data_IF_086350733669
#
_entry.id   IF_086350733669
#
_cell.length_a   1.000
_cell.length_b   1.000
_cell.length_c   1.000
_cell.angle_alpha   90.00
_cell.angle_beta   90.00
_cell.angle_gamma   90.00
#
_symmetry.space_group_name_H-M   'P 1'
#
loop_
_entity.id
_entity.type
_entity.pdbx_description
1 polymer ?
#
# COMPACT_ATOMS: atom_id res chain seq x y z
N UNK A 1 12.03 2.28 -23.23
CA UNK A 1 10.75 2.38 -22.94
C UNK A 1 11.03 4.08 -22.69
N UNK A 2 9.75 4.40 -22.63
CA UNK A 2 9.26 6.33 -22.75
C UNK A 2 9.11 6.52 -21.32
N UNK A 3 9.61 5.93 -20.70
CA UNK A 3 8.66 6.31 -18.70
C UNK A 3 8.15 7.33 -18.32
N UNK A 4 8.41 8.59 -19.37
CA UNK A 4 7.73 9.89 -19.32
C UNK A 4 6.42 10.02 -18.42
N UNK A 5 5.56 9.47 -18.92
CA UNK A 5 4.20 9.67 -19.35
C UNK A 5 3.47 9.28 -17.87
N UNK A 6 4.14 8.40 -16.78
CA UNK A 6 3.91 7.75 -15.46
C UNK A 6 4.82 7.94 -14.45
N UNK A 7 5.25 9.12 -14.49
CA UNK A 7 6.19 9.62 -13.19
C UNK A 7 5.27 10.68 -12.61
N UNK A 8 4.33 11.30 -11.47
CA UNK A 8 3.63 11.92 -10.77
C UNK A 8 4.41 12.60 -10.01
N UNK A 9 4.67 13.76 -9.62
CA UNK A 9 5.02 14.45 -8.43
C UNK A 9 3.84 15.09 -7.53
N UNK A 10 3.26 13.65 -6.40
CA UNK A 10 2.21 13.80 -5.82
C UNK A 10 2.32 13.30 -4.42
N UNK A 11 1.90 13.23 -3.42
CA UNK A 11 2.05 11.80 -2.17
C UNK A 11 1.20 10.86 -2.65
N UNK A 12 2.68 9.52 -2.31
CA UNK A 12 2.33 8.48 -3.01
C UNK A 12 1.41 7.58 -2.31
N UNK A 13 1.33 8.40 -1.52
CA UNK A 13 -0.18 7.86 -0.48
C UNK A 13 -1.89 7.96 -0.81
N UNK A 14 -1.34 8.83 -1.50
CA UNK A 14 -3.08 8.96 -2.17
C UNK A 14 -2.95 8.48 -3.73
N UNK A 15 -4.12 8.55 -4.28
CA UNK A 15 -4.67 8.19 -5.26
C UNK A 15 -4.22 9.69 -6.70
N UNK A 16 -3.29 9.05 -7.40
CA UNK A 16 -3.16 9.99 -8.47
C UNK A 16 -3.15 9.94 -9.97
N UNK A 17 -3.00 10.54 -10.83
CA UNK A 17 -2.92 9.93 -12.28
C UNK A 17 -2.49 8.59 -12.85
N UNK A 18 -3.42 7.98 -13.42
CA UNK A 18 -3.24 6.38 -13.09
C UNK A 18 -2.65 5.33 -12.32
N UNK A 19 -2.67 5.76 -11.11
CA UNK A 19 -2.18 5.36 -10.01
C UNK A 19 -3.23 5.23 -9.05
N UNK A 20 -4.61 3.60 -9.19
CA UNK A 20 -5.57 3.82 -8.09
C UNK A 20 -5.55 2.36 -7.82
N UNK A 21 -6.59 1.88 -6.99
CA UNK A 21 -6.27 0.29 -6.34
C UNK A 21 -6.78 -0.42 -7.55
N UNK A 22 -6.65 -1.68 -7.51
CA UNK A 22 -6.79 -2.84 -8.29
C UNK A 22 -6.48 -2.19 -9.74
N UNK A 23 -5.11 -1.65 -10.06
CA UNK A 23 -4.47 -1.79 -11.26
C UNK A 23 -3.67 -2.11 -12.02
N UNK A 24 -2.41 -2.67 -11.15
CA UNK A 24 -1.21 -2.88 -11.63
C UNK A 24 -1.55 -4.87 -10.96
N UNK A 25 -0.33 -4.95 -12.54
CA UNK A 25 -0.24 -6.84 -12.26
C UNK A 25 0.99 -6.66 -11.56
N UNK A 26 2.09 -6.20 -11.64
CA UNK A 26 3.53 -6.28 -10.70
C UNK A 26 3.48 -4.85 -9.93
N UNK A 27 4.21 -4.64 -8.90
CA UNK A 27 4.68 -3.35 -8.15
C UNK A 27 6.15 -3.51 -7.58
N UNK A 28 6.95 -3.19 -7.74
CA UNK A 28 8.43 -3.20 -7.58
C UNK A 28 8.61 -1.55 -6.41
N UNK A 29 8.83 -1.72 -5.26
CA UNK A 29 9.49 -0.33 -4.64
C UNK A 29 9.95 -0.22 -3.26
N UNK A 30 10.61 0.81 -2.88
CA UNK A 30 11.78 0.90 -2.22
C UNK A 30 10.86 2.17 -1.15
N UNK A 31 10.22 1.74 -0.29
CA UNK A 31 9.11 3.11 0.39
C UNK A 31 10.59 3.95 1.54
N UNK A 32 10.10 5.25 1.69
CA UNK A 32 11.03 5.65 2.86
C UNK A 32 10.44 5.19 4.40
N UNK A 33 11.80 4.62 4.82
CA UNK A 33 12.03 3.79 6.49
C UNK A 33 11.54 4.63 7.70
N UNK A 34 11.26 4.13 8.52
CA UNK A 34 11.44 4.98 9.89
C UNK A 34 10.41 6.65 10.09
N UNK A 35 9.91 7.04 9.26
CA UNK A 35 9.13 8.04 9.27
C UNK A 35 7.42 7.46 9.48
N UNK A 36 7.00 8.60 10.17
CA UNK A 36 5.24 8.42 10.51
C UNK A 36 4.43 9.69 9.96
N UNK A 37 3.47 9.47 9.56
CA UNK A 37 2.39 9.62 9.41
C UNK A 37 1.43 10.04 10.71
N UNK A 38 1.40 11.39 10.95
CA UNK A 38 0.88 11.60 12.41
C UNK A 38 -0.62 11.94 12.24
N UNK A 39 -1.40 11.34 13.46
CA UNK A 39 -2.65 11.38 12.94
C UNK A 39 -3.39 12.86 12.50
N UNK A 40 -3.05 13.87 13.13
CA UNK A 40 -3.34 15.06 12.50
C UNK A 40 -3.21 15.31 11.02
N UNK A 41 -2.64 14.74 10.08
CA UNK A 41 -2.45 14.89 9.03
C UNK A 41 -3.74 14.80 8.19
N UNK A 42 -4.15 15.32 7.40
CA UNK A 42 -5.06 15.42 6.94
C UNK A 42 -5.20 15.81 5.54
N UNK A 43 -6.04 14.89 4.22
CA UNK A 43 -6.28 15.50 3.17
C UNK A 43 -6.99 16.63 2.97
N UNK A 44 -5.82 17.26 1.91
CA UNK A 44 -6.29 18.87 1.52
C UNK A 44 -6.84 19.59 0.50
N UNK A 45 -6.90 20.35 0.40
CA UNK A 45 -7.21 21.00 -1.34
C UNK A 45 -6.60 21.14 -2.22
N UNK A 46 -4.48 20.97 -1.34
CA UNK A 46 -3.75 21.29 -2.37
C UNK A 46 -3.36 19.45 -2.67
N UNK A 47 -3.99 18.29 -2.08
CA UNK A 47 -3.88 17.05 -2.48
C UNK A 47 -4.59 16.92 -3.59
N UNK A 48 -5.99 17.81 -4.25
CA UNK A 48 -6.54 17.22 -5.77
C UNK A 48 -5.38 17.37 -6.76
N UNK A 49 -6.02 16.56 -7.73
CA UNK A 49 -5.05 16.90 -9.47
C UNK A 49 -6.04 17.88 -9.80
N UNK A 50 -5.10 18.82 -10.25
CA UNK A 50 -5.67 19.61 -10.97
C UNK A 50 -5.64 19.87 -12.55
N UNK A 51 -4.41 19.49 -13.13
CA UNK A 51 -4.52 19.22 -14.12
C UNK A 51 -5.60 19.08 -15.32
N UNK A 52 -6.35 19.62 -15.22
CA UNK A 52 -7.50 19.47 -16.64
C UNK A 52 -6.88 18.96 -17.98
N UNK A 53 -6.20 19.48 -18.22
CA UNK A 53 -5.35 18.60 -19.89
C UNK A 53 -5.38 16.91 -19.40
N UNK A 54 -4.62 16.65 -18.68
CA UNK A 54 -4.33 15.10 -18.23
C UNK A 54 -5.78 14.80 -17.67
N UNK A 55 -6.72 15.50 -16.87
CA UNK A 55 -7.89 14.51 -16.42
C UNK A 55 -8.38 14.54 -17.29
N UNK A 56 -8.94 15.55 -18.54
CA UNK A 56 -9.46 14.76 -19.55
C UNK A 56 -9.35 13.60 -20.70
N UNK A 57 -7.48 14.13 -20.61
CA UNK A 57 -6.88 13.00 -21.26
C UNK A 57 -6.91 11.43 -20.54
N UNK A 58 -7.28 11.32 -19.30
CA UNK A 58 -7.66 10.11 -18.46
C UNK A 58 -8.87 9.67 -18.74
N UNK A 59 -9.96 10.66 -18.57
CA UNK A 59 -11.12 10.72 -18.42
C UNK A 59 -11.50 9.95 -19.69
N UNK A 60 -10.98 10.33 -20.44
CA UNK A 60 -11.04 9.64 -22.25
C UNK A 60 -10.29 7.87 -22.37
N UNK A 61 -9.44 7.68 -21.74
CA UNK A 61 -8.77 6.82 -21.84
C UNK A 61 -9.14 5.73 -20.58
N UNK A 62 -9.99 6.00 -19.87
CA UNK A 62 -10.12 5.07 -18.62
C UNK A 62 -11.45 5.15 -18.16
N UNK A 63 -12.14 5.79 -18.36
CA UNK A 63 -13.58 6.73 -18.47
C UNK A 63 -13.71 6.46 -16.65
N UNK A 64 -14.60 5.61 -16.16
CA UNK A 64 -15.37 5.43 -14.87
C UNK A 64 -14.38 5.17 -13.67
N UNK A 65 -13.29 4.26 -14.27
CA UNK A 65 -12.69 3.92 -13.44
C UNK A 65 -11.76 5.09 -12.99
N UNK A 66 -11.29 6.03 -13.99
CA UNK A 66 -10.71 7.02 -13.29
C UNK A 66 -11.16 8.02 -12.62
N UNK A 67 -12.38 8.54 -12.73
CA UNK A 67 -13.12 9.35 -11.79
C UNK A 67 -13.71 8.98 -10.52
N UNK A 68 -13.34 7.26 -10.40
CA UNK A 68 -13.73 6.59 -8.88
C UNK A 68 -12.45 7.18 -8.35
N UNK A 69 -11.42 6.98 -9.02
CA UNK A 69 -10.28 6.89 -8.14
C UNK A 69 -9.56 8.13 -7.69
N UNK A 70 -10.49 9.16 -8.62
CA UNK A 70 -10.34 10.75 -8.06
C UNK A 70 -11.31 11.07 -6.98
N UNK A 71 -12.24 10.43 -6.26
CA UNK A 71 -12.94 10.28 -5.23
C UNK A 71 -12.04 10.10 -4.09
N UNK A 72 -11.24 9.19 -3.98
CA UNK A 72 -10.34 8.92 -3.10
C UNK A 72 -9.91 10.28 -2.49
N UNK A 73 -9.72 11.07 -3.11
CA UNK A 73 -9.13 12.70 -2.12
C UNK A 73 -9.97 13.88 -2.49
N UNK A 74 -11.06 13.88 -3.48
CA UNK A 74 -11.79 14.55 -3.37
C UNK A 74 -13.14 14.95 -2.24
N UNK A 75 -13.45 13.13 -2.10
CA UNK A 75 -14.36 13.16 -1.16
C UNK A 75 -14.17 13.02 0.34
N UNK A 76 -12.90 13.03 0.33
CA UNK A 76 -12.08 12.95 1.76
C UNK A 76 -11.48 13.91 2.32
N UNK A 77 -11.46 14.98 1.65
CA UNK A 77 -10.88 16.03 2.06
C UNK A 77 -11.23 16.84 3.38
N UNK A 78 -10.00 17.22 4.04
CA UNK A 78 -10.32 17.08 6.15
C UNK A 78 -10.65 16.12 7.17
N UNK A 79 -10.64 15.25 5.63
CA UNK A 79 -10.26 13.86 7.12
C UNK A 79 -8.74 13.18 7.25
N UNK A 80 -8.70 12.49 8.35
CA UNK A 80 -7.13 11.91 8.29
C UNK A 80 -6.63 11.08 6.94
N UNK A 81 -5.41 11.38 7.07
CA UNK A 81 -4.77 10.48 6.09
C UNK A 81 -4.50 8.74 6.19
N UNK A 82 -4.61 8.56 7.65
CA UNK A 82 -4.65 7.28 8.34
C UNK A 82 -6.10 6.84 7.68
N UNK A 83 -6.78 7.92 8.03
CA UNK A 83 -8.24 6.73 7.94
C UNK A 83 -8.55 5.84 6.64
N UNK A 84 -7.53 6.40 5.41
CA UNK A 84 -7.97 6.01 3.89
C UNK A 84 -7.06 4.36 3.85
N UNK A 85 -6.01 3.91 5.15
CA UNK A 85 -6.00 2.97 5.58
C UNK A 85 -6.34 2.10 6.03
N UNK A 86 -6.69 0.62 5.36
CA UNK A 86 -7.18 -0.93 6.59
C UNK A 86 -5.85 -0.50 7.73
N UNK A 87 -4.67 -0.47 7.80
CA UNK A 87 -3.99 -0.48 8.67
C UNK A 87 -3.40 0.28 9.18
N UNK A 88 -4.22 1.89 8.72
CA UNK A 88 -3.65 3.11 9.43
C UNK A 88 -3.94 3.32 11.05
N UNK A 89 -5.28 2.58 11.20
CA UNK A 89 -5.36 2.71 12.89
C UNK A 89 -4.30 1.83 13.63
N UNK A 90 -3.76 0.68 13.34
CA UNK A 90 -2.79 0.04 13.38
C UNK A 90 -1.79 0.03 14.11
N UNK A 91 -1.15 1.34 12.67
CA UNK A 91 0.16 1.67 12.59
C UNK A 91 0.50 3.12 11.92
N UNK A 92 0.77 4.13 11.58
CA UNK A 92 1.04 5.47 11.47
C UNK A 92 2.70 5.09 10.76
N UNK A 93 3.35 3.98 10.69
CA UNK A 93 4.73 3.84 10.13
C UNK A 93 4.75 4.19 8.86
N UNK A 94 5.76 4.96 7.91
CA UNK A 94 5.18 5.42 6.09
C UNK A 94 5.20 3.98 5.46
N UNK A 95 6.68 3.01 5.64
CA UNK A 95 6.94 1.86 5.41
C UNK A 95 5.72 0.52 4.97
N UNK A 96 5.05 0.67 6.63
CA UNK A 96 3.66 0.21 6.69
C UNK A 96 2.44 0.65 6.14
N UNK A 97 2.25 1.49 5.55
CA UNK A 97 1.56 2.03 5.00
C UNK A 97 1.31 1.94 3.70
N UNK A 98 2.80 2.28 3.21
CA UNK A 98 3.03 1.60 1.93
C UNK A 98 3.03 0.40 1.69
N UNK A 99 2.69 -0.28 2.41
CA UNK A 99 2.68 -2.11 2.01
C UNK A 99 1.23 -2.00 2.12
N UNK A 100 0.33 -1.46 2.75
CA UNK A 100 -1.18 -1.64 2.68
C UNK A 100 -1.56 -0.88 1.16
N UNK A 101 -1.03 0.44 0.80
CA UNK A 101 -1.06 0.88 -0.45
C UNK A 101 -0.86 0.19 -2.00
N UNK A 102 0.63 -0.56 -1.44
CA UNK A 102 0.70 -1.66 -2.33
C UNK A 102 -0.07 -2.30 -3.01
N UNK A 103 -0.65 -3.25 -1.83
CA UNK A 103 -1.48 -4.29 -2.11
C UNK A 103 -2.90 -3.50 -2.27
N UNK A 104 -3.49 -2.76 -2.19
CA UNK A 104 -4.33 -2.12 -2.86
C UNK A 104 -4.30 -2.02 -4.17
N UNK A 105 -3.25 -1.00 -4.60
CA UNK A 105 -2.95 -0.90 -6.08
C UNK A 105 -2.73 -2.12 -6.59
N UNK A 106 -2.53 -3.41 -6.39
CA UNK A 106 -2.49 -4.51 -7.12
C UNK A 106 -4.00 -4.94 -7.41
N UNK A 107 -4.36 -5.34 -8.41
CA UNK A 107 -4.90 -6.29 -8.89
C UNK A 107 -4.87 -7.98 -8.04
N UNK A 108 -6.24 -8.23 -7.87
CA UNK A 108 -6.38 -9.65 -7.22
C UNK A 108 -5.23 -10.71 -7.91
N UNK A 109 -4.52 -11.18 -7.18
CA UNK A 109 -3.54 -12.19 -7.93
C UNK A 109 -2.17 -11.19 -8.10
N UNK A 110 -2.33 -10.17 -8.24
CA UNK A 110 -0.80 -9.43 -8.52
C UNK A 110 -0.09 -9.52 -7.61
N UNK A 111 1.47 -9.16 -8.02
CA UNK A 111 2.84 -9.15 -6.76
C UNK A 111 2.98 -7.86 -6.47
N UNK A 112 3.99 -8.09 -5.42
CA UNK A 112 4.62 -7.32 -4.97
C UNK A 112 6.10 -7.29 -4.49
N UNK A 113 7.27 -6.29 -5.30
CA UNK A 113 8.27 -6.70 -4.35
C UNK A 113 8.74 -5.56 -3.46
N UNK A 114 9.02 -5.73 -2.50
CA UNK A 114 8.97 -4.40 -1.54
C UNK A 114 10.43 -4.88 -0.81
N UNK A 115 11.30 -3.66 -0.33
CA UNK A 115 12.21 -3.43 0.31
C UNK A 115 11.69 -3.12 2.03
N UNK A 116 11.79 -3.79 2.77
CA UNK A 116 11.62 -3.36 3.98
C UNK A 116 12.47 -3.09 4.86
N UNK A 117 12.44 -2.33 6.44
CA UNK A 117 13.24 -2.59 7.35
C UNK A 117 13.05 -3.66 7.95
N UNK A 118 13.94 -4.66 8.59
CA UNK A 118 13.88 -5.92 9.38
C UNK A 118 12.83 -5.61 10.86
N UNK A 119 13.09 -4.69 11.22
CA UNK A 119 11.84 -4.49 11.96
C UNK A 119 10.07 -4.71 11.90
N UNK A 120 9.85 -4.39 10.85
CA UNK A 120 8.52 -4.99 9.99
C UNK A 120 8.38 -6.05 10.05
N UNK A 121 9.33 -7.26 9.99
CA UNK A 121 9.27 -8.38 10.36
C UNK A 121 9.34 -9.20 11.64
N UNK A 122 9.93 -8.96 12.56
CA UNK A 122 10.36 -9.03 14.13
C UNK A 122 9.99 -8.44 15.12
N UNK A 123 9.48 -7.01 14.98
CA UNK A 123 9.30 -6.48 16.36
C UNK A 123 7.48 -6.65 17.16
N UNK A 124 7.58 -7.11 18.18
CA UNK A 124 6.56 -7.49 18.75
C UNK A 124 5.51 -6.42 18.58
N UNK A 125 5.43 -5.44 18.46
CA UNK A 125 4.52 -4.09 18.26
C UNK A 125 3.97 -4.27 17.37
N UNK A 126 4.52 -4.72 16.40
CA UNK A 126 3.78 -4.65 15.04
C UNK A 126 3.24 -6.40 14.35
N UNK A 127 2.85 -6.83 15.15
CA UNK A 127 1.94 -8.34 15.50
C UNK A 127 0.42 -8.07 14.94
N UNK A 128 -0.12 -7.26 15.05
CA UNK A 128 -1.17 -6.56 14.45
C UNK A 128 -1.45 -6.73 13.07
N UNK A 129 -0.22 -6.05 12.62
CA UNK A 129 0.07 -5.38 11.36
C UNK A 129 0.56 -6.43 10.54
N UNK A 130 1.10 -7.65 11.21
CA UNK A 130 1.67 -8.70 10.26
C UNK A 130 0.26 -9.84 9.73
N UNK A 131 -0.63 -9.48 10.82
CA UNK A 131 -1.45 -10.81 11.00
C UNK A 131 -2.82 -9.64 9.66
N UNK A 132 -2.80 -8.73 9.76
CA UNK A 132 -3.41 -7.83 9.13
C UNK A 132 -3.26 -8.42 7.23
N UNK A 133 -1.75 -7.96 7.08
CA UNK A 133 -0.99 -8.69 5.48
C UNK A 133 -1.30 -9.74 5.06
N UNK A 134 -1.47 -11.00 6.24
CA UNK A 134 -1.86 -12.30 5.96
C UNK A 134 -2.62 -12.63 5.77
N UNK A 135 -3.72 -11.81 6.21
CA UNK A 135 -5.44 -11.35 6.11
C UNK A 135 -5.68 -11.31 4.18
N UNK A 136 -4.20 -10.65 3.56
CA UNK A 136 -4.61 -10.17 2.22
C UNK A 136 -3.85 -10.88 0.84
N UNK A 137 -2.49 -10.81 1.65
CA UNK A 137 -1.29 -11.59 0.51
C UNK A 137 -0.62 -12.49 1.11
N UNK A 138 -0.30 -13.31 -0.08
CA UNK A 138 0.48 -14.39 0.37
C UNK A 138 1.80 -14.10 0.22
N UNK A 139 2.68 -14.32 1.45
CA UNK A 139 4.01 -13.85 1.63
C UNK A 139 4.93 -15.44 0.19
N UNK A 140 5.58 -15.09 -0.75
CA UNK A 140 6.35 -15.70 -1.77
C UNK A 140 7.69 -15.98 -1.20
N UNK A 141 8.19 -15.08 -0.78
CA UNK A 141 10.27 -15.01 -0.45
C UNK A 141 10.10 -13.87 0.65
N UNK A 142 11.09 -13.96 1.68
CA UNK A 142 11.75 -13.17 2.37
C UNK A 142 13.01 -13.33 1.65
N UNK A 143 14.23 -12.11 1.14
CA UNK A 143 15.62 -12.28 1.17
C UNK A 143 15.79 -11.17 2.39
N UNK A 144 16.80 -11.73 3.10
CA UNK A 144 17.34 -10.91 4.03
C UNK A 144 18.89 -10.28 3.45
N UNK A 145 18.76 -8.99 3.98
CA UNK A 145 19.60 -8.51 2.78
C UNK A 145 21.09 -7.80 4.01
N UNK A 146 22.04 -7.93 3.96
CA UNK A 146 23.44 -7.14 4.59
C UNK A 146 23.09 -5.93 4.65
N UNK A 147 23.59 -5.69 6.23
CA UNK A 147 23.29 -3.88 6.67
C UNK A 147 24.14 -3.00 5.95
N UNK A 148 24.89 -3.61 5.43
CA UNK A 148 26.17 -3.24 4.74
C UNK A 148 25.63 -2.26 3.76
N UNK A 149 24.96 -2.79 2.67
CA UNK A 149 24.09 -2.16 1.63
C UNK A 149 23.36 -1.19 1.62
N UNK A 150 22.74 -0.74 2.84
CA UNK A 150 22.69 0.41 2.81
C UNK A 150 23.03 1.86 3.56
N UNK A 151 24.53 1.38 4.30
CA UNK A 151 24.96 2.36 5.06
C UNK A 151 25.35 3.01 4.35
N UNK A 152 25.85 3.02 3.27
CA UNK A 152 26.60 3.86 2.17
C UNK A 152 25.20 4.90 1.92
N UNK A 153 24.26 4.58 2.15
CA UNK A 153 23.06 6.03 1.91
C UNK A 153 22.69 5.99 3.33
N UNK A 154 23.47 6.23 4.10
CA UNK A 154 23.07 6.61 5.31
C UNK A 154 21.70 5.70 6.29
N UNK A 155 21.90 4.97 5.82
CA UNK A 155 20.84 4.51 6.45
C UNK A 155 21.29 3.43 7.56
N UNK A 156 21.08 2.75 8.92
CA UNK A 156 21.14 1.90 10.15
C UNK A 156 20.49 0.99 10.24
N UNK A 157 19.85 0.56 9.10
CA UNK A 157 18.20 -0.45 9.45
C UNK A 157 18.71 -1.86 8.78
N UNK A 158 18.86 -2.57 9.50
CA UNK A 158 19.30 -3.85 8.08
C UNK A 158 17.72 -4.21 7.56
N UNK A 159 17.60 -4.01 5.98
CA UNK A 159 16.66 -4.79 5.41
C UNK A 159 16.25 -6.05 4.71
N UNK A 160 15.05 -5.77 4.32
CA UNK A 160 14.80 -7.27 3.50
C UNK A 160 13.79 -6.98 2.67
N UNK A 161 14.37 -7.98 1.17
CA UNK A 161 13.10 -7.88 0.22
C UNK A 161 12.22 -8.81 0.88
N UNK A 162 10.81 -8.68 0.25
CA UNK A 162 9.39 -8.96 0.55
C UNK A 162 8.94 -9.18 -0.48
N UNK A 163 8.50 -10.40 -0.93
CA UNK A 163 7.41 -10.62 -2.27
C UNK A 163 6.20 -11.45 -1.63
N UNK A 164 5.33 -10.92 -1.87
CA UNK A 164 4.16 -10.73 -1.65
C UNK A 164 3.04 -11.03 -3.47
N UNK A 165 1.76 -11.98 -2.99
CA UNK A 165 0.61 -12.06 -4.33
C UNK A 165 -0.25 -11.95 -3.25
N UNK A 166 -0.52 -10.21 -3.94
CA UNK A 166 -1.91 -10.46 -3.44
C UNK A 166 -3.34 -11.68 -3.25
N UNK A 167 -3.96 -11.74 -2.65
CA UNK A 167 -5.11 -12.62 -2.42
C UNK A 167 -6.17 -12.47 -3.96
N UNK A 168 -6.33 -13.74 -4.60
CA UNK A 168 -7.65 -13.59 -5.33
C UNK A 168 -8.85 -13.47 -5.25
N UNK A 169 -9.56 -13.24 -5.44
CA UNK A 169 -11.04 -13.06 -4.85
C UNK A 169 -11.43 -14.67 -4.25
N UNK A 170 -11.09 -15.13 -4.80
CA UNK A 170 -11.42 -16.87 -4.57
C UNK A 170 -10.06 -17.57 -3.12
N UNK A 171 -9.08 -16.98 -3.12
CA UNK A 171 -8.05 -17.16 -1.86
C UNK A 171 -8.65 -16.40 -1.04
N UNK A 172 -9.20 -14.55 -1.26
CA UNK A 172 -9.70 -14.03 -0.08
C UNK A 172 -11.18 -14.64 0.46
N UNK A 173 -11.80 -14.96 -0.63
CA UNK A 173 -13.49 -15.82 0.50
C UNK A 173 -12.65 -17.04 1.26
N UNK A 174 -11.64 -17.91 0.86
CA UNK A 174 -11.46 -18.64 1.69
C UNK A 174 -10.66 -18.07 2.96
N UNK A 175 -10.21 -17.47 2.86
CA UNK A 175 -9.38 -17.21 4.01
C UNK A 175 -10.68 -16.53 5.02
N UNK A 176 -11.51 -15.52 4.48
CA UNK A 176 -12.64 -15.47 5.51
C UNK A 176 -13.35 -16.49 6.45
N UNK A 177 -13.77 -17.09 4.75
CA UNK A 177 -14.89 -18.73 5.63
C UNK A 177 -13.64 -19.45 6.27
N UNK A 178 -12.65 -19.69 6.45
CA UNK A 178 -11.90 -20.29 7.46
C UNK A 178 -11.55 -19.58 8.63
N UNK A 179 -11.38 -18.48 8.33
CA UNK A 179 -11.27 -17.09 9.96
C UNK A 179 -12.43 -17.22 10.76
N UNK A 180 -13.60 -16.93 9.81
CA UNK A 180 -14.89 -17.25 10.53
C UNK A 180 -15.57 -18.72 11.15
N UNK A 181 -15.03 -19.89 10.82
CA UNK A 181 -15.48 -20.91 11.27
C UNK A 181 -14.51 -20.75 12.36
N UNK A 182 -12.85 -20.64 12.30
CA UNK A 182 -12.01 -20.90 13.48
C UNK A 182 -12.31 -20.12 15.12
N UNK A 183 -13.14 -19.28 14.35
CA UNK A 183 -13.61 -17.92 15.47
C UNK A 183 -14.73 -18.78 16.10
N UNK A 184 -15.56 -19.71 15.38
CA UNK A 184 -16.97 -19.89 15.67
C UNK A 184 -16.59 -20.95 16.78
N UNK A 185 -15.52 -21.98 16.34
CA UNK A 185 -14.79 -22.70 17.14
C UNK A 185 -14.83 -22.82 18.57
N UNK A 186 -14.11 -21.54 18.73
CA UNK A 186 -13.71 -20.72 20.07
C UNK A 186 -14.44 -20.60 21.03
N UNK A 187 -15.60 -20.11 20.66
CA UNK A 187 -16.76 -19.33 21.15
C UNK A 187 -18.05 -19.84 21.50
N UNK A 188 -17.99 -21.59 20.94
CA UNK A 188 -18.58 -22.47 21.85
C UNK A 188 -17.44 -23.25 23.23
#
# INVERSE_FOLDING_TARGET
GDGHGGVHHHDGLLNVNGMWDGRFDVILTNPPFGSRVDKDIKITEADKFTDETKINAYIKRYGNEYLNALKQVNDHIGESLLDQFGVGKLSGLTEVLFIDRCINLLKPGGRLGIVLPEGVLNNTNLQNVREYFEGRAKILLIVSIPQEVFMAAGATVKPSLMFFKRFTEDEQKQYDDIKEKAYSEVRD
#
